data_IF_700624757433
#
_entry.id   IF_700624757433
#
_cell.length_a   1.000
_cell.length_b   1.000
_cell.length_c   1.000
_cell.angle_alpha   90.00
_cell.angle_beta   90.00
_cell.angle_gamma   90.00
#
_symmetry.space_group_name_H-M   'P 1'
#
loop_
_entity.id
_entity.type
_entity.pdbx_description
1 polymer ?
#
# COMPACT_ATOMS: atom_id res chain seq x y z
N UNK A 1 -13.83 -0.01 7.97
CA UNK A 1 -12.74 0.93 7.26
C UNK A 1 -13.53 0.15 5.86
N UNK A 2 -13.45 -1.49 5.47
CA UNK A 2 -14.19 -1.99 4.50
C UNK A 2 -15.24 -1.48 3.93
N UNK A 3 -16.47 -2.05 4.89
CA UNK A 3 -17.58 -1.35 4.20
C UNK A 3 -17.79 0.30 3.70
N UNK A 4 -16.80 1.15 4.20
CA UNK A 4 -16.72 2.53 3.61
C UNK A 4 -16.43 2.10 2.35
N UNK A 5 -15.64 2.07 1.93
CA UNK A 5 -14.64 1.74 0.50
C UNK A 5 -15.49 0.66 -0.33
N UNK A 6 -16.38 -0.11 0.08
CA UNK A 6 -17.33 -1.01 -0.72
C UNK A 6 -18.49 0.30 -1.37
N UNK A 7 -18.89 0.86 -0.14
CA UNK A 7 -19.85 2.31 -0.20
C UNK A 7 -19.78 3.31 -1.48
N UNK A 8 -18.34 3.64 -0.97
CA UNK A 8 -18.01 4.85 -1.33
C UNK A 8 -16.71 5.20 -1.71
N UNK A 9 -16.17 4.12 -2.61
CA UNK A 9 -15.09 3.63 -3.20
C UNK A 9 -13.91 4.17 -2.24
N UNK A 10 -12.83 4.27 -3.12
CA UNK A 10 -11.41 5.01 -2.15
C UNK A 10 -11.14 6.17 -2.01
N UNK A 11 -11.79 6.70 -1.12
CA UNK A 11 -11.68 8.60 -0.91
C UNK A 11 -10.30 8.91 -0.56
N UNK A 12 -9.56 8.18 -0.18
CA UNK A 12 -7.72 8.69 -0.06
C UNK A 12 -7.04 7.28 -0.74
N UNK A 13 -6.16 8.08 -1.95
CA UNK A 13 -5.73 7.11 -2.29
C UNK A 13 -4.26 6.74 -1.99
N UNK A 14 -4.20 5.35 -1.84
CA UNK A 14 -2.74 5.01 -1.74
C UNK A 14 -1.60 5.55 -2.07
N UNK A 15 -0.26 5.79 -1.30
CA UNK A 15 0.75 6.14 -1.80
C UNK A 15 1.26 5.04 -1.82
N UNK A 16 2.18 5.39 -2.74
CA UNK A 16 3.05 4.29 -3.27
C UNK A 16 4.45 4.92 -4.14
N UNK A 17 5.49 4.06 -3.94
CA UNK A 17 6.56 4.53 -4.66
C UNK A 17 6.96 3.16 -5.28
N UNK A 18 7.62 3.24 -6.07
CA UNK A 18 8.43 2.30 -7.07
C UNK A 18 9.20 1.23 -5.72
N UNK A 19 8.79 0.24 -6.33
CA UNK A 19 9.36 -0.93 -5.79
C UNK A 19 11.05 -1.48 -6.44
N UNK A 20 11.73 -1.45 -5.36
CA UNK A 20 13.59 -1.85 -5.83
C UNK A 20 14.19 -3.25 -5.39
N UNK A 21 14.64 -3.77 -6.08
CA UNK A 21 14.66 -5.70 -5.81
C UNK A 21 17.01 -5.34 -6.24
N UNK A 22 17.10 -5.22 -4.82
CA UNK A 22 19.07 -5.36 -5.09
C UNK A 22 19.04 -3.86 -6.12
N UNK A 23 18.57 -3.08 -5.81
CA UNK A 23 18.50 -1.57 -6.31
C UNK A 23 17.86 -1.18 -7.82
N UNK A 24 17.06 -2.42 -8.40
CA UNK A 24 17.14 -2.34 -9.76
C UNK A 24 15.58 -2.17 -9.42
N UNK A 25 14.77 -1.18 -10.39
CA UNK A 25 13.18 -0.92 -10.08
C UNK A 25 13.09 -2.42 -11.12
N UNK A 26 11.69 -2.88 -10.25
CA UNK A 26 10.93 -4.07 -10.50
C UNK A 26 10.27 -4.03 -11.67
N UNK A 27 9.54 -2.71 -12.10
CA UNK A 27 8.06 -2.61 -12.39
C UNK A 27 6.91 -2.48 -11.80
N UNK A 28 7.26 -2.38 -10.46
CA UNK A 28 6.30 -3.15 -9.27
C UNK A 28 6.36 -1.86 -8.48
N UNK A 29 5.23 -1.54 -7.52
CA UNK A 29 4.60 -0.08 -6.82
C UNK A 29 4.69 -0.80 -5.43
N UNK A 30 5.25 -0.16 -4.42
CA UNK A 30 5.44 -0.27 -3.10
C UNK A 30 4.34 0.69 -2.58
N UNK A 31 3.05 0.13 -1.36
CA UNK A 31 2.82 0.41 -0.49
C UNK A 31 3.41 1.69 0.55
N UNK A 32 3.96 2.98 0.78
CA UNK A 32 5.12 3.90 1.58
C UNK A 32 3.65 4.82 2.62
N UNK A 33 2.36 4.41 2.55
CA UNK A 33 1.40 4.98 3.05
C UNK A 33 -0.09 4.66 2.45
N UNK A 34 -1.08 4.31 4.07
CA UNK A 34 -2.39 3.15 3.81
C UNK A 34 -2.31 2.15 4.00
N UNK A 35 -1.79 1.68 4.87
CA UNK A 35 -1.91 0.38 5.18
C UNK A 35 -3.36 -0.41 5.25
N UNK A 36 -4.01 0.10 6.00
CA UNK A 36 -5.49 -0.11 6.48
C UNK A 36 -5.79 0.00 5.72
N UNK A 37 -5.74 1.04 4.54
CA UNK A 37 -7.22 1.00 3.36
C UNK A 37 -6.52 -0.33 2.39
N UNK A 38 -5.16 -0.66 1.94
CA UNK A 38 -4.62 -1.55 1.86
C UNK A 38 -5.24 -3.11 2.33
N UNK A 39 -5.55 -3.28 3.60
CA UNK A 39 -5.73 -4.36 4.20
C UNK A 39 -7.14 -4.65 3.90
N UNK A 40 -8.05 -3.73 3.97
CA UNK A 40 -9.23 -3.71 3.84
C UNK A 40 -9.69 -3.58 2.45
N UNK A 41 -9.12 -3.34 0.74
CA UNK A 41 -9.09 -3.37 -0.05
C UNK A 41 -9.21 -4.73 -0.17
N UNK A 42 -8.27 -5.74 0.08
CA UNK A 42 -7.61 -7.57 0.20
C UNK A 42 -8.75 -8.15 0.97
N UNK A 43 -9.13 -7.76 2.08
CA UNK A 43 -10.76 -7.93 2.65
C UNK A 43 -11.49 -7.96 1.76
N UNK A 44 -12.24 -7.16 0.86
CA UNK A 44 -13.06 -6.84 -0.02
C UNK A 44 -12.36 -7.71 -1.06
N UNK A 45 -11.49 -7.72 -1.50
CA UNK A 45 -11.22 -8.79 -2.55
C UNK A 45 -11.49 -10.13 -2.32
N UNK A 46 -10.83 -10.61 -0.79
CA UNK A 46 -11.08 -11.93 -0.63
C UNK A 46 -12.68 -12.38 -0.19
N UNK A 47 -13.27 -11.33 0.22
CA UNK A 47 -15.08 -11.82 -0.11
C UNK A 47 -15.89 -11.55 -0.98
N UNK A 48 -14.83 -11.04 -2.03
CA UNK A 48 -15.61 -11.42 -3.61
C UNK A 48 -16.31 -10.26 -3.61
N UNK A 49 -16.02 -9.38 -2.94
CA UNK A 49 -16.91 -8.17 -2.99
C UNK A 49 -16.59 -7.28 -3.92
N UNK A 50 -15.28 -7.01 -3.84
CA UNK A 50 -14.23 -6.52 -5.45
C UNK A 50 -13.65 -7.42 -6.44
N UNK A 51 -13.46 -7.31 -7.53
CA UNK A 51 -12.97 -7.93 -8.25
C UNK A 51 -11.17 -7.81 -8.37
N UNK A 52 -10.32 -9.05 -8.63
CA UNK A 52 -9.02 -8.85 -7.96
C UNK A 52 -8.56 -8.18 -9.02
N UNK A 53 -8.71 -7.82 -10.04
CA UNK A 53 -7.94 -6.60 -10.94
C UNK A 53 -9.06 -5.21 -10.48
N UNK A 54 -9.50 -5.02 -9.46
CA UNK A 54 -10.04 -3.66 -9.49
C UNK A 54 -9.09 -2.83 -9.04
N UNK A 55 -8.75 -1.88 -9.93
CA UNK A 55 -7.90 -0.57 -10.45
C UNK A 55 -8.21 0.16 -9.27
N UNK A 56 -7.11 0.90 -8.87
CA UNK A 56 -7.20 1.95 -7.69
C UNK A 56 -6.33 2.92 -7.27
N UNK A 57 -7.21 4.37 -8.00
CA UNK A 57 -6.38 5.36 -7.94
C UNK A 57 -5.29 5.42 -7.03
N UNK A 58 -3.64 5.32 -6.85
CA UNK A 58 -2.64 5.76 -5.93
C UNK A 58 -1.95 7.21 -6.33
N UNK A 59 -1.39 7.49 -5.39
CA UNK A 59 -0.84 9.00 -5.46
C UNK A 59 0.84 8.22 -5.62
N UNK A 60 1.91 7.98 -6.88
CA UNK A 60 2.88 7.75 -6.70
C UNK A 60 4.29 8.61 -6.18
N UNK A 61 4.84 8.75 -5.33
CA UNK A 61 5.94 9.50 -4.77
C UNK A 61 7.37 8.88 -5.18
N UNK A 62 8.33 9.88 -5.09
CA UNK A 62 9.80 9.54 -5.67
C UNK A 62 10.10 9.10 -4.63
N UNK A 63 11.29 8.08 -4.35
CA UNK A 63 11.92 7.32 -3.79
C UNK A 63 12.65 8.30 -2.52
N UNK A 64 12.94 9.91 -2.56
CA UNK A 64 13.37 10.49 -1.42
C UNK A 64 12.39 11.21 -0.43
N UNK A 65 11.05 11.33 -1.98
CA UNK A 65 9.56 11.81 -0.53
C UNK A 65 9.29 10.64 0.22
N UNK A 66 9.43 9.15 -0.47
CA UNK A 66 8.89 7.87 0.35
C UNK A 66 9.95 7.70 1.60
N UNK A 67 11.31 8.17 1.57
CA UNK A 67 11.95 8.14 2.78
C UNK A 67 11.56 9.25 4.04
N UNK A 68 11.19 10.36 3.39
CA UNK A 68 10.95 11.31 4.30
C UNK A 68 9.79 11.03 4.89
N UNK A 69 8.79 10.41 4.00
CA UNK A 69 7.99 10.11 4.55
C UNK A 69 7.87 9.43 5.90
N UNK A 70 8.43 8.21 5.56
CA UNK A 70 8.51 6.91 6.58
C UNK A 70 9.57 7.58 7.50
N UNK A 71 10.22 8.31 7.39
CA UNK A 71 11.45 8.78 8.88
C UNK A 71 10.39 9.71 9.40
N UNK A 72 9.37 10.53 8.92
CA UNK A 72 8.55 11.96 9.68
C UNK A 72 7.65 11.23 10.08
N UNK A 73 6.88 10.10 9.81
CA UNK A 73 6.18 9.37 10.30
C UNK A 73 6.59 8.53 11.68
N UNK A 74 7.72 8.44 11.45
CA UNK A 74 8.78 8.24 12.83
C UNK A 74 9.00 9.03 13.85
N UNK A 75 8.78 10.32 13.19
CA UNK A 75 9.77 11.42 14.29
C UNK A 75 9.03 12.31 15.36
N UNK A 76 7.70 11.72 15.21
CA UNK A 76 6.66 12.50 15.89
C UNK A 76 5.44 11.27 16.87
N UNK A 77 5.60 10.60 17.02
CA UNK A 77 4.69 9.37 17.65
C UNK A 77 4.69 8.80 18.82
N UNK A 78 4.41 8.92 19.92
CA UNK A 78 4.36 7.76 20.88
C UNK A 78 3.93 6.09 20.04
N UNK A 79 4.10 5.18 20.52
CA UNK A 79 4.07 4.15 20.15
C UNK A 79 2.82 3.80 19.66
N UNK A 80 2.34 3.87 19.12
CA UNK A 80 1.13 2.88 18.78
C UNK A 80 1.13 2.39 17.56
N UNK A 81 2.05 1.17 17.02
CA UNK A 81 1.73 0.97 15.93
C UNK A 81 2.82 -0.13 14.92
N UNK A 82 3.24 -0.92 15.41
CA UNK A 82 4.51 -1.59 14.85
C UNK A 82 4.63 -1.66 13.34
N UNK A 83 5.30 -0.78 12.31
CA UNK A 83 5.59 -1.26 10.78
C UNK A 83 6.87 -2.00 10.42
N UNK A 84 6.19 -3.25 10.90
CA UNK A 84 7.54 -4.09 10.07
C UNK A 84 7.66 -3.79 9.05
N UNK A 85 8.65 -3.99 8.49
CA UNK A 85 8.99 -3.76 6.88
C UNK A 85 8.60 -5.32 6.35
N UNK A 86 7.37 -5.00 5.75
CA UNK A 86 6.66 -5.70 5.11
C UNK A 86 7.85 -6.41 3.69
N UNK A 87 8.13 -7.08 4.18
CA UNK A 87 9.00 -8.08 3.30
C UNK A 87 8.08 -8.93 2.27
N UNK A 88 7.72 -8.15 1.08
CA UNK A 88 6.83 -8.61 0.13
C UNK A 88 7.62 -10.01 -0.65
N UNK A 89 7.57 -10.91 0.34
CA UNK A 89 8.34 -11.75 0.02
C UNK A 89 7.25 -13.30 -0.73
N UNK A 90 6.73 -13.01 -2.20
CA UNK A 90 6.50 -14.20 -2.39
C UNK A 90 4.92 -14.41 -2.61
N UNK A 91 3.83 -13.83 -3.13
CA UNK A 91 2.88 -14.90 -4.25
C UNK A 91 2.53 -14.19 -5.61
N UNK A 92 2.30 -14.78 -6.36
CA UNK A 92 1.93 -14.23 -7.61
C UNK A 92 2.30 -13.83 -8.67
N UNK A 93 3.65 -14.67 -8.96
CA UNK A 93 3.88 -14.73 -10.60
C UNK A 93 2.83 -15.93 -11.02
N UNK A 94 1.87 -14.67 -11.53
CA UNK A 94 0.97 -16.49 -12.69
C UNK A 94 0.59 -15.25 -14.04
N UNK A 95 0.87 -16.01 -15.12
CA UNK A 95 0.32 -15.66 -16.52
C UNK A 95 1.13 -14.87 -17.25
#
# INVERSE_FOLDING_TARGET
MAALIASQGLIHNLVVTLQLKKGKKTGKYEVAAGGHRLAALDLLIADRRLPKDHEVDCRVIGRREALEMTLSENSGREHMGIFLPIHLSDTHAMA
#
